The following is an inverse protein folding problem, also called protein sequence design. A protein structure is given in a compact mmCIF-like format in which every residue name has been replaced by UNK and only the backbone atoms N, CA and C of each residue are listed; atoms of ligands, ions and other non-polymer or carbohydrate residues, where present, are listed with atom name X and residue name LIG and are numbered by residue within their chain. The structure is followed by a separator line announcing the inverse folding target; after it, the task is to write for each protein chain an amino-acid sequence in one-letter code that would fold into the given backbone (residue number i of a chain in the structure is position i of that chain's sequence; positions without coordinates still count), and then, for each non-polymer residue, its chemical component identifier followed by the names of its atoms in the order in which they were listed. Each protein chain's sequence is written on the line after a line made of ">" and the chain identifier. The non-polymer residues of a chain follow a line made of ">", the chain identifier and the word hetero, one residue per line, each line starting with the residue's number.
data_IF_688361235318
#
_entry.id   IF_688361235318
#
_cell.length_a   1.000
_cell.length_b   1.000
_cell.length_c   1.000
_cell.angle_alpha   90.00
_cell.angle_beta   90.00
_cell.angle_gamma   90.00
#
_symmetry.space_group_name_H-M   'P 1'
#
loop_
_entity.id
_entity.type
_entity.pdbx_description
1 polymer ?
#
# COMPACT_ATOMS: atom_id res chain seq x y z
N UNK A 1 1.65 22.52 -5.49
CA UNK A 1 2.50 22.18 -4.36
C UNK A 1 2.34 23.41 -3.25
N UNK A 2 2.92 23.30 -2.28
CA UNK A 2 2.67 24.14 -1.04
C UNK A 2 2.49 25.36 -1.49
N UNK A 3 2.82 26.40 -2.38
CA UNK A 3 2.10 27.49 -2.74
C UNK A 3 0.18 26.95 -3.16
N UNK A 4 0.26 25.81 -3.87
CA UNK A 4 -1.45 26.20 -4.10
C UNK A 4 -1.93 25.66 -2.88
N UNK A 5 -1.56 24.85 -2.30
CA UNK A 5 -1.96 24.80 -1.04
C UNK A 5 -2.54 25.56 -0.43
N UNK A 6 -1.66 26.88 -0.05
CA UNK A 6 -1.72 27.97 0.46
C UNK A 6 -2.67 29.10 -0.01
N UNK A 7 -2.80 29.01 -1.38
CA UNK A 7 -3.60 29.62 -2.48
C UNK A 7 -5.28 29.27 -2.19
N UNK A 8 -5.17 27.65 -1.91
CA UNK A 8 -6.50 26.99 -1.83
C UNK A 8 -7.49 26.67 -0.86
N UNK A 9 -6.78 27.23 0.20
CA UNK A 9 -6.96 26.53 1.73
C UNK A 9 -7.25 27.86 2.49
N UNK A 10 -7.36 27.77 3.98
CA UNK A 10 -7.14 28.81 5.30
C UNK A 10 -5.71 29.12 5.53
N UNK A 11 -4.71 28.27 5.13
CA UNK A 11 -3.31 27.93 5.87
C UNK A 11 -2.64 29.07 4.84
N UNK A 12 -1.55 29.43 6.04
CA UNK A 12 -0.48 30.23 5.21
C UNK A 12 0.93 29.43 5.29
N UNK A 13 1.99 30.19 5.17
CA UNK A 13 3.53 29.92 5.02
C UNK A 13 3.51 29.86 7.05
N UNK A 14 2.73 30.49 7.46
CA UNK A 14 3.25 30.42 9.69
C UNK A 14 2.27 29.45 9.94
N UNK A 15 1.48 29.17 9.66
CA UNK A 15 0.23 28.17 10.08
C UNK A 15 0.27 26.52 9.23
N UNK A 16 1.05 26.55 8.44
CA UNK A 16 0.96 25.17 8.17
C UNK A 16 1.72 24.21 8.97
N UNK A 17 0.70 22.79 9.36
CA UNK A 17 1.21 22.27 9.60
C UNK A 17 2.75 21.40 9.95
N UNK A 18 3.48 21.19 10.81
CA UNK A 18 4.84 21.08 10.97
C UNK A 18 5.40 20.04 9.71
N UNK A 19 4.41 19.36 9.93
CA UNK A 19 5.07 18.03 8.81
C UNK A 19 4.37 18.53 7.47
N UNK A 20 4.24 19.55 7.00
CA UNK A 20 4.28 19.86 5.92
C UNK A 20 5.21 20.66 5.17
N UNK A 21 5.93 20.02 4.38
CA UNK A 21 7.27 20.87 3.77
C UNK A 21 7.33 20.11 2.38
N UNK A 22 8.26 21.27 2.02
CA UNK A 22 8.24 21.40 0.06
C UNK A 22 9.84 20.45 0.20
N UNK A 23 10.62 20.11 1.22
CA UNK A 23 11.31 19.53 1.39
C UNK A 23 11.31 18.50 2.16
N UNK A 24 11.86 17.16 1.34
CA UNK A 24 11.61 15.44 1.85
C UNK A 24 12.70 15.50 2.79
N UNK A 25 12.08 14.11 3.39
CA UNK A 25 13.22 14.21 4.96
C UNK A 25 14.79 13.58 4.33
N UNK A 26 14.71 13.30 3.14
CA UNK A 26 16.13 12.78 2.56
C UNK A 26 16.78 14.15 1.88
N UNK A 27 15.98 15.23 1.90
CA UNK A 27 16.70 16.54 1.35
C UNK A 27 16.51 16.55 0.62
N UNK A 28 15.48 16.37 -0.64
CA UNK A 28 15.02 16.56 -1.98
C UNK A 28 14.14 17.58 -2.11
N UNK A 29 14.01 19.00 -2.72
CA UNK A 29 12.62 19.52 -3.05
C UNK A 29 12.18 19.40 -3.80
N UNK A 30 10.77 19.50 -3.36
CA UNK A 30 9.74 19.25 -4.33
C UNK A 30 9.58 19.90 -5.50
N UNK A 31 10.41 20.36 -6.16
CA UNK A 31 10.29 21.32 -7.85
C UNK A 31 9.22 20.90 -8.67
N UNK A 32 9.65 21.81 -9.45
CA UNK A 32 8.90 20.97 -10.80
C UNK A 32 9.53 20.42 -12.22
N UNK A 33 10.72 19.52 -11.28
CA UNK A 33 11.18 18.50 -12.58
C UNK A 33 10.36 16.96 -12.39
N UNK A 34 10.70 16.61 -13.12
CA UNK A 34 9.95 15.10 -14.14
C UNK A 34 9.58 14.33 -12.93
N UNK A 35 10.76 14.75 -12.25
CA UNK A 35 11.21 13.26 -11.06
C UNK A 35 10.61 13.75 -9.58
N UNK A 36 10.31 15.23 -9.36
CA UNK A 36 9.77 15.73 -8.08
C UNK A 36 8.48 15.68 -8.65
N UNK A 37 7.07 15.78 -9.39
CA UNK A 37 6.18 14.90 -9.60
C UNK A 37 5.98 13.59 -8.81
N UNK A 38 6.82 13.25 -8.19
CA UNK A 38 6.77 12.15 -7.96
C UNK A 38 7.48 11.73 -6.63
N UNK A 39 7.67 12.20 -5.95
CA UNK A 39 8.29 12.61 -4.47
C UNK A 39 7.26 12.11 -3.48
N UNK A 40 5.99 12.85 -3.58
CA UNK A 40 4.66 12.15 -2.59
C UNK A 40 4.47 10.83 -2.83
N UNK A 41 5.15 10.15 -3.66
CA UNK A 41 4.55 8.36 -4.20
C UNK A 41 5.47 7.66 -3.10
N UNK A 42 4.79 6.13 -2.85
CA UNK A 42 5.59 5.93 -2.21
C UNK A 42 6.61 4.76 -2.80
N UNK A 43 6.74 5.21 -4.26
CA UNK A 43 7.49 4.27 -4.70
C UNK A 43 9.06 5.16 -4.84
N UNK A 44 8.94 6.58 -4.73
CA UNK A 44 9.95 7.49 -4.49
C UNK A 44 11.28 7.07 -3.91
N UNK A 45 12.18 6.80 -4.75
CA UNK A 45 13.76 6.84 -4.15
C UNK A 45 14.48 8.20 -3.62
N UNK A 46 15.31 8.79 -3.21
CA UNK A 46 15.97 10.08 -2.39
C UNK A 46 16.81 10.16 -3.64
N UNK A 47 17.33 11.38 -3.78
CA UNK A 47 18.56 11.88 -4.62
C UNK A 47 19.94 11.04 -3.94
N UNK A 48 19.97 11.50 -2.52
CA UNK A 48 21.20 10.53 -2.06
C UNK A 48 21.05 8.95 -2.36
N UNK A 49 20.73 8.03 -3.03
CA UNK A 49 20.26 6.82 -3.32
C UNK A 49 20.31 6.71 -3.97
N UNK A 50 20.22 7.65 -5.09
CA UNK A 50 20.17 7.43 -6.82
C UNK A 50 21.60 6.64 -7.11
N UNK A 51 21.49 5.81 -8.19
CA UNK A 51 23.16 5.75 -9.01
C UNK A 51 23.22 6.51 -9.84
N UNK A 52 24.46 7.42 -9.54
CA UNK A 52 24.90 8.56 -10.65
C UNK A 52 24.98 8.41 -11.96
N UNK A 53 24.55 9.50 -12.85
CA UNK A 53 23.63 9.35 -13.70
C UNK A 53 22.09 8.66 -14.31
N UNK A 54 21.59 8.33 -13.15
CA UNK A 54 20.52 7.22 -13.62
C UNK A 54 19.23 7.81 -12.72
N UNK A 55 18.87 8.76 -13.34
CA UNK A 55 17.57 9.95 -12.53
C UNK A 55 16.57 9.82 -13.35
N UNK A 56 16.31 9.01 -14.08
CA UNK A 56 14.86 8.18 -15.30
C UNK A 56 13.71 7.97 -14.15
N UNK A 57 12.56 8.15 -14.14
CA UNK A 57 11.44 8.03 -13.57
C UNK A 57 11.70 6.37 -13.50
N UNK A 58 11.42 5.66 -12.43
CA UNK A 58 11.18 4.47 -12.26
C UNK A 58 12.02 3.72 -11.81
N UNK A 59 13.75 4.20 -12.24
CA UNK A 59 14.34 3.74 -12.32
C UNK A 59 15.52 3.63 -10.95
N UNK A 60 16.42 3.06 -10.59
CA UNK A 60 17.28 2.61 -9.07
C UNK A 60 16.12 1.75 -7.96
N UNK A 61 15.02 2.19 -8.13
CA UNK A 61 13.70 1.11 -7.11
C UNK A 61 13.50 0.01 -7.12
N UNK A 62 14.19 -1.39 -6.06
CA UNK A 62 13.23 -2.05 -6.37
C UNK A 62 11.57 -2.72 -6.48
N UNK A 63 11.27 -3.41 -7.52
CA UNK A 63 9.79 -3.72 -7.13
C UNK A 63 9.76 -4.35 -5.43
N UNK A 64 8.84 -4.04 -4.69
CA UNK A 64 8.66 -4.84 -3.54
C UNK A 64 7.75 -5.92 -3.83
N UNK A 65 7.80 -7.26 -3.76
CA UNK A 65 7.01 -8.27 -3.58
C UNK A 65 6.93 -8.60 -2.72
N UNK A 66 7.29 -8.77 -1.37
CA UNK A 66 7.20 -9.35 0.15
C UNK A 66 8.35 -8.26 0.67
N UNK A 67 7.66 -7.80 2.37
CA UNK A 67 8.69 -7.30 2.83
C UNK A 67 8.49 -7.77 4.20
N UNK A 68 9.16 -7.40 5.35
CA UNK A 68 9.04 -7.76 6.71
C UNK A 68 7.85 -7.27 7.43
N UNK A 69 7.61 -6.28 7.45
CA UNK A 69 6.07 -5.80 7.90
C UNK A 69 4.93 -6.38 7.46
N UNK A 70 5.19 -7.12 5.97
CA UNK A 70 3.43 -8.08 5.47
C UNK A 70 3.65 -9.30 6.59
N UNK A 71 4.60 -9.69 6.42
CA UNK A 71 4.72 -11.19 7.64
C UNK A 71 4.58 -10.42 8.73
N UNK A 72 5.20 -9.92 9.39
CA UNK A 72 4.27 -9.39 10.74
C UNK A 72 2.57 -9.39 10.83
N UNK A 73 1.94 -8.63 9.82
CA UNK A 73 0.81 -8.55 9.91
C UNK A 73 -0.03 -9.72 9.18
N UNK A 74 0.71 -9.97 8.52
CA UNK A 74 -0.15 -11.59 8.19
C UNK A 74 -0.19 -12.59 9.66
N UNK A 75 0.98 -12.47 10.39
CA UNK A 75 0.94 -13.39 11.36
C UNK A 75 0.16 -13.32 12.77
N UNK A 76 0.06 -11.68 13.02
CA UNK A 76 -0.97 -10.89 13.52
C UNK A 76 -2.13 -11.52 13.16
N UNK A 77 -2.82 -11.50 11.80
CA UNK A 77 -4.18 -11.78 11.18
C UNK A 77 -4.14 -13.28 12.04
N UNK A 78 -3.18 -14.18 11.60
CA UNK A 78 -3.16 -15.45 11.61
C UNK A 78 -3.96 -16.26 13.37
N UNK A 79 -3.06 -15.24 13.88
CA UNK A 79 -3.36 -15.30 15.65
C UNK A 79 -4.84 -14.86 15.93
N UNK A 80 -5.12 -13.70 15.41
CA UNK A 80 -6.56 -13.17 15.97
C UNK A 80 -7.85 -14.14 14.95
N UNK A 81 -7.18 -14.69 13.65
CA UNK A 81 -7.88 -16.22 13.56
C UNK A 81 -8.01 -17.66 14.02
N UNK A 82 -7.50 -17.34 14.95
CA UNK A 82 -7.12 -18.70 15.65
C UNK A 82 -5.92 -19.69 15.94
N UNK A 83 -4.90 -19.08 15.22
CA UNK A 83 -4.05 -19.95 15.21
C UNK A 83 -2.85 -19.90 16.41
N UNK A 84 -1.91 -20.83 16.75
CA UNK A 84 -1.39 -21.06 18.29
C UNK A 84 -0.13 -19.93 17.87
N UNK A 85 0.08 -19.14 19.22
CA UNK A 85 0.67 -18.32 18.72
C UNK A 85 2.17 -18.93 19.76
N UNK A 86 3.56 -18.75 19.27
CA UNK A 86 4.92 -19.65 19.43
C UNK A 86 6.19 -18.13 19.56
N UNK A 87 5.56 -17.03 19.22
CA UNK A 87 7.04 -16.02 19.01
C UNK A 87 6.01 -14.76 19.43
N UNK A 88 5.35 -14.36 19.26
CA UNK A 88 4.99 -12.90 19.98
C UNK A 88 2.82 -13.19 19.90
N UNK A 89 2.65 -12.27 20.53
CA UNK A 89 1.65 -11.40 20.30
C UNK A 89 1.18 -11.00 18.99
N UNK A 90 -0.69 -10.88 18.41
CA UNK A 90 -0.63 -10.13 17.74
C UNK A 90 -0.75 -8.79 17.82
N UNK A 91 -0.39 -8.25 18.91
CA UNK A 91 -0.05 -6.46 19.70
C UNK A 91 0.77 -6.68 19.31
N UNK A 92 2.03 -7.39 19.45
CA UNK A 92 3.05 -6.70 19.53
C UNK A 92 3.98 -6.70 18.01
N UNK A 93 3.62 -7.78 17.38
CA UNK A 93 3.67 -7.92 15.61
C UNK A 93 2.95 -6.53 15.31
N UNK A 94 1.90 -6.04 14.98
CA UNK A 94 1.01 -4.99 14.91
C UNK A 94 1.82 -3.44 15.00
N UNK A 95 2.42 -3.84 17.10
CA UNK A 95 2.95 -2.41 17.05
C UNK A 95 4.10 -2.34 16.63
N UNK A 96 4.96 -3.44 16.02
CA UNK A 96 6.57 -2.87 15.82
C UNK A 96 5.94 -2.15 14.39
N UNK A 97 4.83 -2.77 13.50
CA UNK A 97 4.45 -1.59 12.30
C UNK A 97 4.69 0.02 12.96
N UNK A 98 3.51 0.02 13.48
CA UNK A 98 2.85 0.74 13.92
C UNK A 98 4.13 2.16 14.70
N UNK A 99 4.39 1.47 15.30
CA UNK A 99 6.54 2.64 16.14
C UNK A 99 7.09 3.00 14.54
N UNK A 100 7.17 1.88 14.21
CA UNK A 100 8.22 2.24 12.65
C UNK A 100 7.85 3.88 12.32
N UNK A 101 6.23 3.26 12.27
CA UNK A 101 5.43 4.76 11.50
C UNK A 101 5.08 5.92 12.43
N UNK A 102 5.73 5.78 13.80
CA UNK A 102 5.72 6.69 14.73
C UNK A 102 4.03 6.96 14.93
N UNK A 103 3.10 5.95 15.24
CA UNK A 103 1.63 5.91 15.65
C UNK A 103 1.39 4.98 16.70
N UNK A 104 0.89 5.89 17.67
CA UNK A 104 0.52 4.50 19.35
C UNK A 104 0.04 3.78 18.51
N UNK A 105 0.54 2.55 19.87
CA UNK A 105 0.32 1.44 19.90
C UNK A 105 -1.25 0.77 20.58
N UNK A 106 -1.66 -0.19 19.63
CA UNK A 106 -2.73 -0.53 20.09
C UNK A 106 -2.72 -1.96 21.03
N UNK A 107 -3.91 -2.01 21.43
CA UNK A 107 -4.20 -3.33 22.91
C UNK A 107 -5.17 -3.81 22.18
N UNK A 108 -5.13 -5.92 22.14
CA UNK A 108 -6.41 -6.17 22.05
C UNK A 108 -6.69 -6.19 20.25
N UNK A 109 -5.50 -5.63 19.67
CA UNK A 109 -5.77 -5.89 17.99
C UNK A 109 -7.18 -6.77 17.51
N UNK A 110 -7.98 -6.24 16.57
CA UNK A 110 -8.66 -6.31 15.92
C UNK A 110 -8.72 -7.28 14.70
N UNK A 111 -9.24 -7.64 14.02
CA UNK A 111 -9.01 -7.96 12.60
C UNK A 111 -9.07 -6.92 11.65
N UNK A 112 -10.25 -6.13 12.45
CA UNK A 112 -10.25 -4.98 11.14
C UNK A 112 -9.60 -4.34 11.33
N UNK A 113 -8.81 -3.98 12.94
CA UNK A 113 -8.02 -2.98 12.93
C UNK A 113 -6.29 -3.47 11.63
N UNK A 114 -6.33 -4.74 11.83
CA UNK A 114 -5.14 -5.34 11.40
C UNK A 114 -5.31 -5.40 9.37
N UNK A 115 -6.03 -5.66 9.29
CA UNK A 115 -6.68 -5.25 8.07
C UNK A 115 -6.92 -3.73 7.19
N UNK A 116 -7.04 -3.04 8.14
CA UNK A 116 -6.64 -1.27 7.98
C UNK A 116 -5.31 -1.26 7.94
N UNK A 117 -4.75 -1.44 9.29
CA UNK A 117 -3.20 -1.38 9.46
C UNK A 117 -2.37 -1.87 8.36
N UNK A 118 -2.71 -2.84 7.42
CA UNK A 118 -2.23 -3.84 6.15
C UNK A 118 -2.61 -2.47 4.77
N UNK A 119 -3.71 -2.19 5.19
CA UNK A 119 -4.20 -1.10 3.82
C UNK A 119 -3.10 0.06 4.19
N UNK A 120 -2.75 0.20 4.45
CA UNK A 120 -2.28 2.26 5.27
C UNK A 120 -0.80 1.30 4.99
N UNK A 121 -0.17 0.68 5.45
CA UNK A 121 1.09 0.13 5.21
C UNK A 121 2.02 -0.03 4.19
N UNK A 122 0.92 -1.64 3.41
CA UNK A 122 1.24 -1.49 2.07
C UNK A 122 0.10 -1.38 1.16
N UNK A 123 -0.46 0.03 0.67
CA UNK A 123 -0.81 0.86 0.07
C UNK A 123 -0.06 0.95 -0.99
N UNK A 124 -0.78 0.77 -2.48
CA UNK A 124 0.16 0.66 -3.85
C UNK A 124 1.28 -0.30 -4.02
N UNK A 125 1.48 -1.38 -3.05
CA UNK A 125 2.14 -2.38 -3.61
C UNK A 125 1.70 -3.51 -3.83
N UNK A 126 2.72 -4.45 -4.08
CA UNK A 126 2.08 -6.19 -5.24
C UNK A 126 0.50 -6.30 -5.06
N UNK A 127 -0.47 -5.41 -5.17
CA UNK A 127 -1.69 -5.65 -5.45
C UNK A 127 -2.37 -6.08 -3.50
N UNK A 128 -1.78 -5.93 -2.91
CA UNK A 128 -1.86 -6.66 -1.43
C UNK A 128 -3.36 -6.65 -0.88
N UNK A 129 -4.30 -5.51 -1.18
CA UNK A 129 -5.24 -4.73 -0.47
C UNK A 129 -6.60 -5.94 -1.52
N UNK A 130 -6.56 -5.92 -3.10
CA UNK A 130 -7.43 -6.80 -3.72
C UNK A 130 -7.16 -8.39 -3.45
N UNK A 131 -6.06 -9.03 -3.04
CA UNK A 131 -5.51 -10.28 -2.75
C UNK A 131 -6.21 -10.53 -1.06
N UNK A 132 -5.85 -9.39 -0.11
CA UNK A 132 -6.70 -9.56 1.41
C UNK A 132 -8.06 -9.62 1.08
N UNK A 133 -8.96 -8.93 0.27
CA UNK A 133 -10.24 -8.66 0.53
C UNK A 133 -10.98 -9.63 -0.35
N UNK A 134 -10.22 -10.31 -1.46
CA UNK A 134 -10.64 -11.76 -1.94
C UNK A 134 -10.53 -12.88 -1.21
N UNK A 135 -9.72 -13.08 -0.06
CA UNK A 135 -9.46 -14.10 0.57
C UNK A 135 -9.58 -13.99 2.13
N UNK A 136 -10.47 -13.03 2.01
CA UNK A 136 -11.52 -12.49 3.16
C UNK A 136 -12.56 -12.35 3.46
N UNK A 137 -12.96 -12.87 2.19
CA UNK A 137 -14.44 -12.54 1.46
C UNK A 137 -15.03 -10.95 1.78
N UNK A 138 -14.48 -9.85 1.89
CA UNK A 138 -14.94 -8.68 2.13
C UNK A 138 -14.59 -7.90 0.50
N UNK A 139 -15.82 -8.16 -0.13
CA UNK A 139 -15.97 -8.22 -1.39
C UNK A 139 -15.98 -6.36 -1.76
N UNK A 140 -17.14 -5.61 -1.07
CA UNK A 140 -17.50 -4.49 -0.75
C UNK A 140 -16.28 -3.99 -0.86
N UNK A 141 -15.36 -3.83 0.15
CA UNK A 141 -13.94 -2.75 0.32
C UNK A 141 -13.43 -3.06 -0.94
N UNK A 142 -13.65 -3.38 -2.07
CA UNK A 142 -13.30 -3.28 -3.21
C UNK A 142 -14.33 -2.50 -4.63
N UNK A 143 -15.22 -2.21 -3.90
CA UNK A 143 -16.27 -1.43 -4.71
C UNK A 143 -15.89 -0.04 -4.71
N UNK A 144 -16.01 0.82 -5.94
CA UNK A 144 -15.31 2.21 -5.99
C UNK A 144 -16.21 2.54 -7.11
N UNK A 145 -16.25 3.84 -6.88
CA UNK A 145 -17.02 5.22 -7.68
C UNK A 145 -18.12 4.60 -8.98
N UNK A 146 -18.97 4.23 -8.06
CA UNK A 146 -20.29 3.11 -8.59
C UNK A 146 -20.32 2.05 -8.50
N UNK A 147 -19.33 1.50 -9.17
CA UNK A 147 -19.02 -0.06 -9.65
C UNK A 147 -18.97 -0.99 -8.59
N UNK A 148 -19.66 -2.10 -8.43
CA UNK A 148 -20.20 -3.09 -6.82
C UNK A 148 -18.93 -3.77 -7.76
N UNK A 149 -17.91 -4.53 -6.80
CA UNK A 149 -17.36 -5.80 -6.79
C UNK A 149 -17.91 -6.76 -6.08
N UNK A 150 -18.08 -8.09 -6.81
CA UNK A 150 -18.77 -9.44 -6.33
C UNK A 150 -17.48 -10.45 -6.39
N UNK A 151 -17.97 -11.54 -5.96
CA UNK A 151 -17.71 -12.84 -5.53
C UNK A 151 -16.92 -13.20 -6.76
N UNK A 152 -17.65 -13.39 -8.55
CA UNK A 152 -17.54 -13.94 -9.55
C UNK A 152 -16.75 -12.77 -10.37
N UNK A 153 -15.94 -12.07 -9.85
CA UNK A 153 -14.66 -10.92 -10.08
C UNK A 153 -13.66 -11.55 -9.42
N UNK A 154 -13.64 -12.02 -8.68
CA UNK A 154 -12.10 -12.54 -7.82
C UNK A 154 -11.06 -13.26 -8.62
N UNK A 155 -11.88 -13.74 -9.93
CA UNK A 155 -10.29 -14.25 -11.04
C UNK A 155 -10.53 -13.49 -12.49
N UNK A 156 -9.52 -14.13 -13.34
CA UNK A 156 -9.27 -13.27 -14.79
C UNK A 156 -9.78 -13.83 -15.37
N UNK A 157 -10.54 -13.62 -16.41
CA UNK A 157 -11.07 -14.84 -17.53
C UNK A 157 -9.81 -15.44 -18.20
N UNK A 158 -9.88 -16.57 -19.01
CA UNK A 158 -8.78 -16.81 -19.66
C UNK A 158 -8.45 -16.01 -20.80
N UNK A 159 -7.62 -15.57 -21.39
CA UNK A 159 -7.65 -14.84 -23.11
C UNK A 159 -8.30 -15.55 -23.76
N UNK A 160 -8.34 -14.94 -24.95
CA UNK A 160 -9.43 -15.49 -26.36
C UNK A 160 -8.26 -16.16 -27.06
N UNK A 161 -6.91 -16.05 -27.04
CA UNK A 161 -5.93 -16.65 -27.38
C UNK A 161 -5.70 -17.88 -27.02
N UNK A 162 -5.62 -17.80 -25.17
CA UNK A 162 -5.43 -19.31 -25.01
C UNK A 162 -6.78 -19.89 -25.11
N UNK A 163 -7.72 -19.35 -25.28
CA UNK A 163 -9.60 -20.32 -25.25
C UNK A 163 -9.31 -20.70 -26.85
N UNK A 164 -8.70 -20.14 -28.05
CA UNK A 164 -8.24 -20.64 -29.30
C UNK A 164 -7.20 -21.99 -29.65
N UNK A 165 -6.38 -22.07 -28.56
CA UNK A 165 -4.91 -23.16 -28.47
C UNK A 165 -5.51 -24.30 -27.59
N UNK A 166 -6.77 -24.10 -26.69
CA UNK A 166 -7.17 -24.41 -25.92
C UNK A 166 -8.58 -24.26 -25.67
N UNK A 167 -9.87 -24.98 -26.45
CA UNK A 167 -11.20 -25.09 -26.48
C UNK A 167 -11.55 -25.14 -25.16
N UNK A 168 -11.17 -26.23 -24.38
CA UNK A 168 -11.52 -26.75 -22.85
C UNK A 168 -11.57 -25.57 -21.89
N UNK A 169 -10.74 -24.34 -21.90
CA UNK A 169 -10.89 -23.81 -20.99
C UNK A 169 -12.14 -22.37 -21.13
N UNK A 170 -12.40 -22.58 -22.90
CA UNK A 170 -13.65 -21.90 -22.64
C UNK A 170 -14.94 -22.62 -21.74
N UNK A 171 -14.95 -24.03 -21.57
CA UNK A 171 -15.74 -24.65 -20.40
C UNK A 171 -15.54 -24.08 -18.95
N UNK A 172 -14.50 -23.51 -18.79
CA UNK A 172 -14.20 -23.55 -16.89
C UNK A 172 -15.13 -21.78 -17.14
N UNK A 173 -16.02 -22.16 -16.14
CA UNK A 173 -16.88 -20.75 -15.48
C UNK A 173 -15.77 -20.26 -14.37
N UNK A 174 -15.17 -19.38 -14.17
CA UNK A 174 -14.54 -18.65 -13.15
C UNK A 174 -15.71 -18.06 -12.55
#
# INVERSE_FOLDING_TARGET
>A
GIDSLIATTPYTAETLPSFVSPITRDGDENTSTVRSIFSSGKHYLPTNQLIPGRTAYGSNKNNIVFRYSETLLMYAEALVQGANNSVMTADEAVNQVRARANMAPLSGVTLDQIVDEKYAELSMEWGKRFFDMVRLGRYDELSFDGRTFTEDRAFVTYHQDQIDEFPILGEIAN
#
